data_IF_776794567878
#
_entry.id   IF_776794567878
#
_cell.length_a   1.000
_cell.length_b   1.000
_cell.length_c   1.000
_cell.angle_alpha   90.00
_cell.angle_beta   90.00
_cell.angle_gamma   90.00
#
_symmetry.space_group_name_H-M   'P 1'
#
loop_
_entity.id
_entity.type
_entity.pdbx_description
1 polymer ?
#
# COMPACT_ATOMS: atom_id res chain seq x y z
N UNK A 1 46.15 -47.89 31.14
CA UNK A 1 45.13 -46.98 32.17
C UNK A 1 45.30 -46.12 31.14
N UNK A 2 44.25 -46.01 30.51
CA UNK A 2 43.56 -45.21 29.08
C UNK A 2 42.35 -44.09 29.53
N UNK A 3 42.70 -42.63 29.47
CA UNK A 3 41.28 -42.39 29.94
C UNK A 3 40.80 -41.17 28.77
N UNK A 4 39.58 -41.71 28.53
CA UNK A 4 39.18 -41.35 27.24
C UNK A 4 38.28 -40.16 28.02
N UNK A 5 38.14 -38.83 27.91
CA UNK A 5 37.66 -38.12 27.83
C UNK A 5 36.90 -37.62 27.22
N UNK A 6 35.32 -38.03 27.33
CA UNK A 6 34.31 -37.93 26.11
C UNK A 6 34.14 -36.30 26.25
N UNK A 7 34.30 -35.66 25.16
CA UNK A 7 33.95 -34.05 25.49
C UNK A 7 32.03 -34.57 24.75
N UNK A 8 31.38 -34.14 25.58
CA UNK A 8 30.31 -34.14 25.06
C UNK A 8 29.79 -32.75 24.43
N UNK A 9 29.76 -32.70 23.19
CA UNK A 9 29.01 -31.10 22.67
C UNK A 9 27.66 -31.53 22.92
N UNK A 10 27.11 -29.97 23.85
CA UNK A 10 25.51 -29.75 24.32
C UNK A 10 25.70 -28.82 23.23
N UNK A 11 24.49 -29.74 22.24
CA UNK A 11 23.68 -28.68 21.08
C UNK A 11 22.60 -28.34 21.85
N UNK A 12 23.12 -26.69 22.03
CA UNK A 12 22.05 -25.88 22.69
C UNK A 12 20.91 -25.71 21.08
N UNK A 13 20.29 -26.61 21.18
CA UNK A 13 18.82 -25.85 19.95
C UNK A 13 18.47 -24.68 20.90
N UNK A 14 19.07 -23.40 20.17
CA UNK A 14 18.06 -22.15 19.94
C UNK A 14 16.79 -22.17 19.54
N UNK A 15 15.82 -22.31 19.57
CA UNK A 15 14.72 -22.20 18.92
C UNK A 15 14.47 -21.44 19.04
N UNK A 16 14.80 -20.63 17.97
CA UNK A 16 14.14 -18.72 17.99
C UNK A 16 12.65 -19.46 17.89
N UNK A 17 12.28 -18.81 18.66
CA UNK A 17 10.53 -18.56 18.74
C UNK A 17 10.81 -17.25 17.38
N UNK A 18 10.21 -17.52 16.40
CA UNK A 18 9.72 -16.47 15.44
C UNK A 18 8.45 -16.04 15.96
N UNK A 19 8.15 -15.07 16.69
CA UNK A 19 7.56 -13.99 17.31
C UNK A 19 6.63 -13.29 15.68
N UNK A 20 5.49 -13.10 15.42
CA UNK A 20 5.48 -12.65 14.04
C UNK A 20 5.65 -10.99 14.69
N UNK A 21 6.42 -10.69 14.12
CA UNK A 21 6.93 -9.08 13.90
C UNK A 21 5.70 -8.58 14.01
N UNK A 22 4.54 -8.65 13.25
CA UNK A 22 3.42 -7.73 12.86
C UNK A 22 1.87 -8.58 14.17
N UNK A 23 1.29 -7.67 14.50
CA UNK A 23 -0.03 -8.76 14.05
C UNK A 23 -0.65 -9.47 12.61
N UNK A 24 -1.93 -10.20 13.06
CA UNK A 24 -2.57 -11.15 12.07
C UNK A 24 -2.86 -10.52 11.00
N UNK A 25 -2.75 -9.68 10.61
CA UNK A 25 -3.62 -8.61 9.60
C UNK A 25 -2.90 -7.63 8.75
N UNK A 26 -1.63 -7.66 8.95
CA UNK A 26 -0.20 -7.11 8.65
C UNK A 26 1.21 -8.05 8.59
N UNK A 27 1.46 -7.57 7.50
CA UNK A 27 2.68 -7.71 6.85
C UNK A 27 3.71 -7.24 6.99
N UNK A 28 5.15 -7.53 7.64
CA UNK A 28 5.96 -6.90 7.66
C UNK A 28 7.04 -6.83 6.51
N UNK A 29 7.52 -6.06 6.40
CA UNK A 29 8.58 -5.90 5.45
C UNK A 29 10.02 -5.40 5.65
N UNK A 30 11.18 -6.25 5.86
CA UNK A 30 12.80 -6.09 5.72
C UNK A 30 13.22 -4.73 5.07
N UNK A 31 12.71 -4.48 4.50
CA UNK A 31 13.06 -3.53 3.47
C UNK A 31 12.27 -2.42 2.94
N UNK A 32 12.03 -1.16 3.20
CA UNK A 32 11.38 -0.18 3.02
C UNK A 32 11.90 0.28 1.38
N UNK A 33 11.34 0.85 0.47
CA UNK A 33 11.51 1.23 -0.70
C UNK A 33 11.98 2.93 -0.29
N UNK A 34 12.54 3.48 -1.01
CA UNK A 34 12.62 5.03 -1.00
C UNK A 34 11.40 6.12 -1.22
N UNK A 35 10.57 5.62 -1.48
CA UNK A 35 8.93 6.48 -1.98
C UNK A 35 8.09 6.44 -0.60
N UNK A 36 8.34 5.31 0.05
CA UNK A 36 7.50 4.93 0.96
C UNK A 36 7.72 5.65 2.59
N UNK A 37 7.00 6.37 2.97
CA UNK A 37 7.23 7.52 3.91
C UNK A 37 6.05 6.77 5.37
N UNK A 38 6.95 6.41 6.45
CA UNK A 38 6.19 5.90 7.32
C UNK A 38 6.45 6.63 8.44
N UNK A 39 5.20 7.63 8.83
CA UNK A 39 4.83 8.76 9.82
C UNK A 39 5.02 8.23 11.39
N UNK A 40 3.96 7.12 11.52
CA UNK A 40 3.80 6.35 12.75
C UNK A 40 4.07 4.68 12.40
N UNK A 41 4.64 4.26 13.49
CA UNK A 41 4.28 2.55 13.08
C UNK A 41 6.11 2.43 12.94
N UNK A 42 6.35 0.88 12.50
CA UNK A 42 7.09 0.04 12.13
C UNK A 42 7.18 -0.18 10.44
N UNK A 43 7.77 -1.35 9.96
CA UNK A 43 7.36 -1.98 8.69
C UNK A 43 6.43 -2.84 8.43
N UNK A 44 5.42 -2.67 9.43
CA UNK A 44 3.93 -3.62 9.46
C UNK A 44 3.03 -2.70 8.84
N UNK A 45 2.52 -3.02 7.99
CA UNK A 45 1.22 -3.11 6.51
C UNK A 45 0.26 -3.20 6.51
N UNK A 46 -0.81 -3.52 6.91
CA UNK A 46 -2.30 -3.84 6.52
C UNK A 46 -2.35 -4.41 5.27
N UNK A 47 -2.62 -5.84 5.38
CA UNK A 47 -2.95 -6.97 4.24
C UNK A 47 -3.83 -6.01 2.94
N UNK A 48 -5.14 -5.52 3.52
CA UNK A 48 -5.91 -5.58 2.53
C UNK A 48 -5.62 -4.04 1.99
N UNK A 49 -4.76 -2.82 2.69
CA UNK A 49 -4.55 -1.64 2.12
C UNK A 49 -3.09 -2.45 0.94
N UNK A 50 -2.48 -3.36 1.76
CA UNK A 50 -1.53 -3.56 0.37
C UNK A 50 -2.46 -4.42 -0.83
N UNK A 51 -3.13 -5.31 -0.75
CA UNK A 51 -3.84 -5.87 -1.87
C UNK A 51 -4.26 -5.39 -2.24
N UNK A 52 -4.77 -4.55 -1.92
CA UNK A 52 -5.66 -2.88 -3.34
C UNK A 52 -4.86 -1.85 -3.60
N UNK A 53 -3.26 -2.51 -3.57
CA UNK A 53 -2.01 -1.47 -4.67
C UNK A 53 -1.45 -2.74 -4.82
N UNK A 54 -1.55 -4.21 -4.29
CA UNK A 54 -1.29 -4.91 -5.68
C UNK A 54 -2.18 -5.29 -6.48
N UNK A 55 -3.90 -5.28 -6.60
CA UNK A 55 -4.95 -5.15 -7.57
C UNK A 55 -4.45 -3.84 -8.17
N UNK A 56 -4.31 -2.77 -8.45
CA UNK A 56 -3.98 -1.78 -8.75
C UNK A 56 -2.73 -1.70 -9.88
N UNK A 57 -1.87 -2.58 -9.20
CA UNK A 57 -0.50 -2.61 -10.35
C UNK A 57 -1.26 -4.21 -11.58
N UNK A 58 -1.65 -5.17 -10.93
CA UNK A 58 -1.85 -5.76 -11.67
C UNK A 58 -3.27 -5.70 -13.11
N UNK A 59 -4.16 -5.14 -12.28
CA UNK A 59 -5.19 -4.63 -13.07
C UNK A 59 -4.82 -3.55 -14.63
N UNK A 60 -3.88 -2.84 -14.18
CA UNK A 60 -3.35 -1.76 -14.99
C UNK A 60 -1.97 -2.66 -16.03
N UNK A 61 -1.72 -3.83 -15.54
CA UNK A 61 -0.09 -4.11 -15.77
C UNK A 61 1.17 -3.16 -15.55
N UNK A 62 0.76 -2.58 -14.48
CA UNK A 62 2.08 -2.08 -14.38
C UNK A 62 3.47 -2.68 -13.69
N UNK A 63 4.70 -2.40 -13.82
CA UNK A 63 5.35 -2.91 -14.03
C UNK A 63 6.37 -2.66 -12.79
N UNK A 64 5.83 -3.05 -11.21
CA UNK A 64 6.33 -2.65 -9.96
C UNK A 64 6.53 -4.70 -9.48
N UNK A 65 7.53 -4.91 -8.71
CA UNK A 65 7.75 -6.26 -8.30
C UNK A 65 6.83 -6.34 -6.93
N UNK A 66 6.56 -5.22 -6.61
CA UNK A 66 5.83 -5.01 -4.59
C UNK A 66 5.16 -3.81 -4.88
N UNK A 67 4.10 -4.04 -4.02
CA UNK A 67 3.01 -2.95 -3.64
C UNK A 67 3.60 -1.77 -3.47
N UNK A 68 4.56 -1.77 -2.36
CA UNK A 68 5.40 -0.60 -1.81
C UNK A 68 5.88 0.28 -2.61
N UNK A 69 6.13 -0.14 -4.06
CA UNK A 69 6.77 0.49 -5.23
C UNK A 69 6.00 1.12 -6.06
N UNK A 70 4.91 0.78 -5.86
CA UNK A 70 3.73 1.73 -6.45
C UNK A 70 3.73 3.21 -6.29
N UNK A 71 4.12 4.39 -6.95
CA UNK A 71 3.94 5.75 -6.62
C UNK A 71 4.89 5.65 -5.45
N UNK A 72 4.48 7.28 -4.92
CA UNK A 72 4.67 7.75 -3.45
C UNK A 72 3.88 7.61 -2.15
N UNK A 73 4.15 6.61 -0.72
CA UNK A 73 2.59 6.56 -0.26
C UNK A 73 3.27 6.96 0.90
N UNK A 74 2.33 7.27 2.27
CA UNK A 74 2.47 7.39 3.19
C UNK A 74 2.19 6.77 4.26
N UNK A 75 2.56 6.18 5.46
CA UNK A 75 1.70 5.28 5.76
C UNK A 75 1.68 5.68 7.51
N UNK A 76 0.40 5.43 8.04
CA UNK A 76 0.41 5.84 9.78
C UNK A 76 0.06 4.45 10.28
N UNK A 77 0.35 4.41 11.21
CA UNK A 77 0.43 2.96 12.42
C UNK A 77 -0.25 2.01 10.91
N UNK A 78 0.93 1.81 9.80
CA UNK A 78 0.47 0.51 9.01
C UNK A 78 -0.77 0.64 8.35
N UNK A 79 -1.03 1.85 8.11
CA UNK A 79 -2.38 1.93 6.92
C UNK A 79 -2.17 2.70 6.02
N UNK A 80 -2.27 2.62 5.14
CA UNK A 80 -2.20 3.42 3.53
C UNK A 80 -2.74 5.41 4.28
N UNK A 81 -2.10 6.11 4.24
CA UNK A 81 -2.74 7.46 4.30
C UNK A 81 -2.95 8.56 3.05
N UNK A 82 -1.79 8.41 2.42
CA UNK A 82 -1.40 9.35 1.26
C UNK A 82 -1.01 8.27 0.25
N UNK A 83 -1.50 8.18 -0.82
CA UNK A 83 -0.83 7.97 -2.15
C UNK A 83 -0.93 9.17 -3.16
N UNK A 84 0.74 9.18 -3.85
CA UNK A 84 0.58 9.65 -4.95
C UNK A 84 1.09 9.04 -6.37
N UNK A 85 0.06 8.76 -6.87
CA UNK A 85 -0.06 7.61 -8.09
C UNK A 85 -0.26 8.42 -9.25
N UNK A 86 -0.16 9.83 -9.91
CA UNK A 86 -0.09 10.84 -10.72
C UNK A 86 1.12 10.06 -12.10
N UNK A 87 0.54 10.49 -13.30
CA UNK A 87 2.18 10.06 -13.91
C UNK A 87 2.39 11.36 -14.78
N UNK A 88 3.45 12.16 -14.00
CA UNK A 88 4.03 13.34 -13.33
C UNK A 88 5.20 13.19 -14.69
N UNK A 89 5.64 12.43 -15.49
CA UNK A 89 7.13 11.71 -16.09
C UNK A 89 7.77 12.17 -15.21
N UNK A 90 8.09 11.70 -13.98
CA UNK A 90 8.99 12.05 -12.61
C UNK A 90 9.33 11.39 -11.38
N UNK A 91 9.80 11.05 -10.43
CA UNK A 91 9.94 9.84 -9.79
C UNK A 91 9.15 10.15 -8.50
N UNK A 92 8.30 11.04 -8.23
CA UNK A 92 6.95 11.20 -7.06
C UNK A 92 5.91 9.76 -7.72
N UNK A 93 5.48 10.02 -8.68
CA UNK A 93 4.27 9.11 -9.16
C UNK A 93 4.55 8.03 -9.81
N UNK A 94 3.70 7.58 -10.59
CA UNK A 94 4.00 5.96 -11.35
C UNK A 94 4.54 6.55 -12.75
N UNK A 95 5.50 5.46 -13.18
CA UNK A 95 5.66 5.47 -14.38
C UNK A 95 5.04 4.99 -15.62
N UNK A 96 4.12 4.97 -15.66
CA UNK A 96 2.94 4.14 -16.59
C UNK A 96 1.80 4.61 -16.41
N UNK A 97 0.84 4.47 -17.17
CA UNK A 97 -0.37 5.10 -17.21
C UNK A 97 -1.12 4.33 -16.25
N UNK A 98 -2.44 4.54 -15.62
CA UNK A 98 -3.20 3.98 -14.40
C UNK A 98 -4.78 4.49 -15.71
N UNK A 99 -5.61 3.31 -15.96
CA UNK A 99 -6.78 3.45 -16.85
C UNK A 99 -7.95 2.92 -15.83
N UNK A 100 -7.42 1.84 -15.29
CA UNK A 100 -9.04 1.68 -14.17
C UNK A 100 -8.29 1.56 -12.68
N UNK A 101 -8.97 1.89 -11.59
CA UNK A 101 -8.91 1.75 -10.54
C UNK A 101 -9.93 0.35 -10.11
N UNK A 102 -9.24 -0.22 -9.54
CA UNK A 102 -9.93 -1.98 -8.54
C UNK A 102 -11.47 -1.41 -7.48
N UNK A 103 -12.34 -2.41 -7.52
CA UNK A 103 -13.10 -1.98 -6.36
C UNK A 103 -12.43 -2.39 -5.26
N UNK A 104 -11.58 -2.99 -5.57
CA UNK A 104 -10.74 -3.25 -3.86
C UNK A 104 -10.37 -1.93 -2.88
N UNK A 105 -10.14 -0.63 -3.94
CA UNK A 105 -9.59 0.62 -3.60
C UNK A 105 -10.40 1.10 -2.39
N UNK A 106 -11.68 0.57 -2.21
CA UNK A 106 -12.80 0.62 -0.99
C UNK A 106 -12.26 0.28 0.35
N UNK A 107 -11.15 -0.63 0.53
CA UNK A 107 -10.48 -1.12 1.61
C UNK A 107 -9.65 0.12 2.13
N UNK A 108 -9.16 1.03 1.41
CA UNK A 108 -8.30 2.43 1.99
C UNK A 108 -9.21 2.88 2.92
N UNK A 109 -9.88 2.41 3.99
CA UNK A 109 -10.75 4.01 4.53
C UNK A 109 -9.72 4.67 5.29
N UNK A 110 -8.39 4.22 5.44
CA UNK A 110 -7.81 5.24 6.45
C UNK A 110 -7.19 6.27 5.12
N UNK A 111 -7.45 6.63 4.00
CA UNK A 111 -6.59 7.06 2.84
C UNK A 111 -7.69 8.58 3.01
N UNK A 112 -6.18 9.79 3.29
CA UNK A 112 -6.91 11.20 3.22
C UNK A 112 -6.52 11.78 2.38
N UNK A 113 -5.51 11.15 1.50
CA UNK A 113 -4.92 11.95 -0.03
C UNK A 113 -4.78 11.08 -0.80
N UNK A 114 -5.42 11.36 -1.91
CA UNK A 114 -4.77 10.61 -3.56
C UNK A 114 -4.70 11.67 -4.81
N UNK A 115 -3.66 10.84 -5.33
CA UNK A 115 -3.29 12.05 -6.39
C UNK A 115 -2.77 11.01 -7.69
N UNK A 116 -4.22 11.47 -8.72
CA UNK A 116 -4.37 10.65 -10.01
C UNK A 116 -4.11 11.42 -11.24
N UNK A 117 -3.78 12.50 -10.82
CA UNK A 117 -3.02 13.29 -12.38
C UNK A 117 -2.71 12.55 -13.63
N UNK A 118 -2.92 12.99 -14.69
CA UNK A 118 -2.17 12.98 -15.86
C UNK A 118 -2.43 11.32 -16.08
N UNK A 119 -3.59 10.51 -15.55
CA UNK A 119 -3.73 9.35 -16.08
C UNK A 119 -4.77 8.62 -17.53
N UNK A 120 -5.40 8.16 -17.38
CA UNK A 120 -6.44 7.89 -18.35
C UNK A 120 -7.47 7.28 -17.79
N UNK A 121 -8.01 7.31 -16.59
CA UNK A 121 -8.55 6.57 -15.68
C UNK A 121 -10.41 7.26 -16.19
N UNK A 122 -11.36 6.71 -16.39
CA UNK A 122 -12.51 6.51 -17.10
C UNK A 122 -13.71 6.64 -16.04
N UNK A 123 -13.93 6.11 -15.20
CA UNK A 123 -14.72 6.07 -14.26
C UNK A 123 -13.80 5.63 -12.86
N UNK A 124 -14.65 5.86 -11.54
CA UNK A 124 -13.91 5.62 -10.57
C UNK A 124 -15.25 4.60 -9.92
N UNK A 125 -14.79 3.40 -9.26
CA UNK A 125 -15.80 2.25 -9.06
C UNK A 125 -17.07 2.46 -7.65
N UNK A 126 -17.57 2.14 -7.62
CA UNK A 126 -18.92 2.11 -6.47
C UNK A 126 -17.90 1.91 -5.44
N UNK A 127 -17.60 1.10 -5.15
CA UNK A 127 -16.30 1.06 -3.71
C UNK A 127 -15.48 2.63 -3.43
N UNK A 128 -15.57 3.35 -3.98
CA UNK A 128 -14.72 4.72 -4.06
C UNK A 128 -15.73 5.03 -2.64
N UNK A 129 -16.57 5.23 -2.79
CA UNK A 129 -17.45 6.10 -2.05
C UNK A 129 -17.21 5.40 -0.22
N UNK A 130 -16.31 4.44 -0.21
CA UNK A 130 -16.28 3.62 1.27
C UNK A 130 -14.88 4.21 2.00
N UNK A 131 -14.10 5.51 0.67
CA UNK A 131 -13.40 6.19 1.20
C UNK A 131 -13.56 7.61 2.49
N UNK A 132 -14.20 7.05 3.32
CA UNK A 132 -14.76 8.23 4.22
C UNK A 132 -13.96 9.06 4.78
N UNK A 133 -12.57 8.85 4.94
CA UNK A 133 -11.53 9.33 5.45
C UNK A 133 -10.90 10.40 4.16
N UNK A 134 -11.50 10.44 2.72
CA UNK A 134 -10.75 11.24 2.20
C UNK A 134 -11.31 12.67 2.22
N UNK A 135 -9.41 13.51 2.09
CA UNK A 135 -9.57 14.81 2.44
C UNK A 135 -9.42 15.45 1.09
N UNK A 136 -8.63 15.05 0.33
CA UNK A 136 -8.13 15.29 -0.82
C UNK A 136 -7.93 14.29 -2.32
N UNK A 137 -8.61 14.79 -3.24
CA UNK A 137 -8.68 14.05 -4.27
C UNK A 137 -7.96 14.58 -5.26
N UNK A 138 -6.70 14.56 -6.03
CA UNK A 138 -6.03 15.36 -7.23
C UNK A 138 -6.69 14.14 -8.56
N UNK A 139 -7.56 14.13 -9.69
CA UNK A 139 -7.59 13.41 -10.75
C UNK A 139 -7.98 14.18 -11.86
N UNK A 140 -7.16 15.47 -11.88
CA UNK A 140 -7.39 16.43 -13.24
C UNK A 140 -6.23 15.87 -14.08
N UNK A 141 -6.53 15.55 -15.81
CA UNK A 141 -6.04 15.24 -16.76
C UNK A 141 -6.25 13.65 -16.76
N UNK A 142 -7.63 13.50 -16.49
CA UNK A 142 -7.99 12.05 -16.73
C UNK A 142 -9.26 12.25 -17.69
N UNK A 143 -9.48 11.50 -18.48
CA UNK A 143 -11.01 10.94 -19.46
C UNK A 143 -12.45 10.51 -18.45
N UNK A 144 -12.54 11.19 -17.71
CA UNK A 144 -13.47 10.66 -16.49
C UNK A 144 -14.59 10.94 -17.43
N UNK A 145 -15.88 9.98 -17.79
CA UNK A 145 -16.90 10.17 -18.36
C UNK A 145 -17.96 10.68 -17.22
N UNK A 146 -18.43 10.47 -15.98
CA UNK A 146 -18.95 10.46 -14.79
C UNK A 146 -17.96 10.60 -13.70
N UNK A 147 -18.73 11.17 -12.40
CA UNK A 147 -18.14 11.36 -11.16
C UNK A 147 -19.09 10.49 -10.83
N UNK A 148 -18.58 9.82 -9.86
CA UNK A 148 -19.99 8.75 -9.01
C UNK A 148 -21.12 10.18 -8.65
N UNK A 149 -22.41 9.28 -8.47
CA UNK A 149 -23.15 10.50 -8.08
C UNK A 149 -23.33 10.38 -6.49
N UNK A 150 -22.81 9.52 -5.75
CA UNK A 150 -22.50 9.83 -4.19
C UNK A 150 -20.68 10.76 -3.57
N UNK A 151 -20.30 11.05 -4.77
CA UNK A 151 -19.08 11.99 -4.29
C UNK A 151 -18.81 12.93 -3.34
N UNK A 152 -19.86 13.34 -3.43
CA UNK A 152 -20.66 14.34 -2.39
C UNK A 152 -20.61 14.28 -0.75
N UNK A 153 -20.99 12.83 -0.79
CA UNK A 153 -21.51 11.90 0.00
C UNK A 153 -19.63 11.86 0.73
N UNK A 154 -19.08 12.05 0.55
CA UNK A 154 -17.67 12.06 1.22
C UNK A 154 -17.44 13.05 2.37
N UNK A 155 -17.58 12.46 3.57
CA UNK A 155 -17.84 13.52 4.47
C UNK A 155 -16.67 14.33 4.89
N UNK A 156 -15.73 14.32 4.54
CA UNK A 156 -14.41 15.43 4.82
C UNK A 156 -13.65 15.88 3.40
N UNK A 157 -14.05 15.21 2.36
CA UNK A 157 -13.69 15.42 0.79
C UNK A 157 -14.30 17.42 0.88
N UNK A 158 -12.67 18.24 0.00
CA UNK A 158 -12.65 19.51 0.65
C UNK A 158 -11.94 20.12 -0.88
#
# INVERSE_FOLDING_TARGET
MNDRKYFILAFTLITRFVFSQCDSAFTYFDSIPGNVNILVGDSCFYDQDLEALNDLISLNELQYDSALELGTQTWFNGRLKILVAGNYGNSTGVNDTIYTLPESIGSWTSLSGLYLEWNRISLLPDSFNMLTELRSLYISNNILRSIIEDIDSLPHLT
#
